data_IF_454098094179
#
_entry.id   IF_454098094179
#
_cell.length_a   1.000
_cell.length_b   1.000
_cell.length_c   1.000
_cell.angle_alpha   90.00
_cell.angle_beta   90.00
_cell.angle_gamma   90.00
#
_symmetry.space_group_name_H-M   'P 1'
#
loop_
_entity.id
_entity.type
_entity.pdbx_description
1 polymer ?
#
# COMPACT_ATOMS: atom_id res chain seq x y z
N UNK A 1 -52.24 24.64 -35.38
CA UNK A 1 -51.16 23.49 -34.89
C UNK A 1 -49.88 24.10 -34.44
N UNK A 2 -49.99 24.38 -33.00
CA UNK A 2 -48.72 25.27 -32.17
C UNK A 2 -47.75 24.37 -32.38
N UNK A 3 -46.32 24.71 -33.04
CA UNK A 3 -45.23 23.48 -33.45
C UNK A 3 -44.60 24.54 -32.17
N UNK A 4 -44.40 23.78 -31.20
CA UNK A 4 -43.70 24.49 -30.19
C UNK A 4 -41.52 24.42 -30.72
N UNK A 5 -41.46 25.19 -30.97
CA UNK A 5 -39.83 25.72 -31.11
C UNK A 5 -38.88 24.75 -30.14
N UNK A 6 -37.78 24.12 -30.90
CA UNK A 6 -36.82 22.99 -30.49
C UNK A 6 -35.92 24.11 -29.46
N UNK A 7 -36.03 23.39 -28.24
CA UNK A 7 -35.32 24.24 -27.09
C UNK A 7 -33.91 24.47 -27.58
N UNK A 8 -33.11 26.15 -27.84
CA UNK A 8 -31.68 25.96 -28.30
C UNK A 8 -30.38 25.78 -27.48
N UNK A 9 -29.72 25.10 -27.98
CA UNK A 9 -28.27 24.24 -27.45
C UNK A 9 -27.99 24.93 -25.76
N UNK A 10 -28.23 26.13 -25.78
CA UNK A 10 -27.78 26.28 -24.00
C UNK A 10 -29.05 25.77 -22.83
N UNK A 11 -30.36 25.58 -23.58
CA UNK A 11 -31.22 25.13 -22.65
C UNK A 11 -31.47 23.46 -22.84
N UNK A 12 -30.49 22.87 -23.62
CA UNK A 12 -30.49 21.03 -23.83
C UNK A 12 -29.49 20.73 -22.71
N UNK A 13 -28.28 21.78 -23.01
CA UNK A 13 -27.13 22.12 -22.05
C UNK A 13 -27.29 22.18 -20.50
N UNK A 14 -28.19 22.92 -20.26
CA UNK A 14 -28.78 22.95 -18.53
C UNK A 14 -29.55 22.08 -18.24
N UNK A 15 -30.65 21.28 -19.27
CA UNK A 15 -31.37 20.12 -19.05
C UNK A 15 -30.43 18.75 -18.97
N UNK A 16 -29.55 18.60 -19.53
CA UNK A 16 -28.93 17.40 -19.41
C UNK A 16 -28.35 17.93 -18.13
N UNK A 17 -27.45 18.95 -17.76
CA UNK A 17 -27.04 19.24 -16.63
C UNK A 17 -27.63 18.84 -15.37
N UNK A 18 -29.25 19.45 -15.04
CA UNK A 18 -30.08 19.39 -14.16
C UNK A 18 -30.68 18.17 -13.95
N UNK A 19 -30.71 16.82 -14.79
CA UNK A 19 -30.56 15.24 -15.07
C UNK A 19 -29.65 15.22 -14.45
N UNK A 20 -28.21 15.08 -14.70
CA UNK A 20 -26.65 14.71 -14.43
C UNK A 20 -27.05 14.86 -13.20
N UNK A 21 -26.86 16.01 -12.13
CA UNK A 21 -26.53 15.86 -10.83
C UNK A 21 -28.07 15.59 -9.91
N UNK A 22 -29.46 15.13 -10.54
CA UNK A 22 -30.01 14.05 -9.86
C UNK A 22 -29.87 12.72 -10.05
N UNK A 23 -29.54 12.47 -11.40
CA UNK A 23 -28.72 11.31 -11.64
C UNK A 23 -27.71 11.03 -10.10
N UNK A 24 -27.03 11.87 -10.07
CA UNK A 24 -25.34 12.00 -8.76
C UNK A 24 -26.13 12.06 -7.82
N UNK A 25 -27.03 12.90 -7.52
CA UNK A 25 -27.53 12.95 -6.08
C UNK A 25 -28.26 11.32 -5.74
N UNK A 26 -29.10 10.74 -6.68
CA UNK A 26 -29.68 9.40 -6.18
C UNK A 26 -28.32 8.35 -6.41
N UNK A 27 -27.38 8.45 -6.96
CA UNK A 27 -26.28 7.48 -6.65
C UNK A 27 -25.22 7.79 -5.98
N UNK A 28 -25.49 9.07 -4.95
CA UNK A 28 -24.38 9.44 -3.95
C UNK A 28 -24.99 8.05 -2.79
N UNK A 29 -26.76 8.70 -2.49
CA UNK A 29 -27.37 8.20 -1.67
C UNK A 29 -27.60 6.63 -1.60
N UNK A 30 -27.65 6.09 -2.82
CA UNK A 30 -27.35 4.64 -3.05
C UNK A 30 -26.19 3.93 -2.40
N UNK A 31 -25.37 4.84 -2.75
CA UNK A 31 -23.50 4.54 -1.65
C UNK A 31 -23.65 4.68 -0.56
N UNK A 32 -24.33 5.43 -0.41
CA UNK A 32 -24.50 6.09 1.27
C UNK A 32 -25.17 4.95 2.17
N UNK A 33 -26.56 4.99 2.06
CA UNK A 33 -26.97 4.20 2.71
C UNK A 33 -26.89 2.36 2.15
N UNK A 34 -26.16 1.79 1.53
CA UNK A 34 -25.94 0.24 1.31
C UNK A 34 -26.86 -0.07 0.51
N UNK A 35 -27.77 0.71 0.16
CA UNK A 35 -29.09 0.25 -0.60
C UNK A 35 -28.90 -0.24 -2.06
N UNK A 36 -29.11 -1.78 -1.30
CA UNK A 36 -28.76 -2.59 -2.96
C UNK A 36 -27.32 -3.17 -2.85
N UNK A 37 -26.91 -3.90 -2.49
CA UNK A 37 -25.44 -4.70 -2.49
C UNK A 37 -25.30 -4.75 -4.17
N UNK A 38 -26.14 -5.02 -4.68
CA UNK A 38 -26.25 -5.81 -5.93
C UNK A 38 -25.91 -4.61 -7.42
N UNK A 39 -26.15 -3.46 -6.67
CA UNK A 39 -25.99 -2.14 -7.62
C UNK A 39 -24.54 -1.22 -7.34
N UNK A 40 -23.85 -2.15 -6.45
CA UNK A 40 -22.93 -1.04 -5.68
C UNK A 40 -21.89 -0.82 -6.74
N UNK A 41 -21.62 -2.04 -7.38
CA UNK A 41 -20.37 -1.51 -8.31
C UNK A 41 -20.56 -0.78 -9.49
N UNK A 42 -21.68 -1.05 -10.13
CA UNK A 42 -21.80 -0.31 -11.20
C UNK A 42 -22.60 1.27 -10.46
N UNK A 43 -22.85 1.43 -9.20
CA UNK A 43 -22.91 2.35 -8.97
C UNK A 43 -21.69 3.31 -8.35
N UNK A 44 -20.87 2.72 -8.12
CA UNK A 44 -19.50 2.97 -7.55
C UNK A 44 -18.95 3.49 -9.05
N UNK A 45 -18.51 2.69 -10.17
CA UNK A 45 -18.11 3.47 -11.33
C UNK A 45 -18.75 4.17 -11.73
N UNK A 46 -20.02 4.62 -12.20
CA UNK A 46 -21.08 5.94 -12.32
C UNK A 46 -20.32 7.14 -11.55
N UNK A 47 -20.42 6.78 -10.42
CA UNK A 47 -19.92 7.91 -8.91
C UNK A 47 -18.47 8.32 -9.46
N UNK A 48 -17.55 7.39 -9.82
CA UNK A 48 -16.12 7.80 -9.99
C UNK A 48 -16.02 8.42 -11.43
N UNK A 49 -16.60 7.84 -12.28
CA UNK A 49 -16.28 7.93 -13.71
C UNK A 49 -16.94 8.99 -14.49
N UNK A 50 -18.39 9.43 -14.43
CA UNK A 50 -19.39 10.21 -14.74
C UNK A 50 -19.80 11.27 -13.45
N UNK A 51 -19.53 11.25 -12.57
CA UNK A 51 -19.66 11.99 -11.07
C UNK A 51 -18.74 12.93 -10.65
N UNK A 52 -17.70 12.61 -10.48
CA UNK A 52 -16.27 13.41 -10.22
C UNK A 52 -16.05 13.96 -11.44
N UNK A 53 -15.71 13.82 -12.36
CA UNK A 53 -15.03 14.09 -13.73
C UNK A 53 -16.40 15.60 -14.04
N UNK A 54 -17.45 15.24 -14.09
CA UNK A 54 -18.53 15.92 -14.09
C UNK A 54 -18.69 17.57 -13.14
N UNK A 55 -18.18 16.92 -12.18
CA UNK A 55 -19.01 17.94 -10.44
C UNK A 55 -17.56 18.44 -10.63
N UNK A 56 -16.64 17.72 -10.39
CA UNK A 56 -15.34 18.75 -10.53
C UNK A 56 -15.21 19.67 -11.15
N UNK A 57 -15.57 19.67 -12.55
CA UNK A 57 -15.89 21.29 -13.29
C UNK A 57 -16.60 21.71 -12.98
N UNK A 58 -17.69 21.56 -12.32
CA UNK A 58 -19.31 22.67 -11.92
C UNK A 58 -19.44 22.86 -10.38
N UNK A 59 -18.32 22.28 -9.39
CA UNK A 59 -18.26 22.35 -8.03
C UNK A 59 -16.99 22.65 -7.54
N UNK A 60 -16.94 23.70 -7.53
CA UNK A 60 -15.55 23.90 -6.58
C UNK A 60 -15.96 24.07 -4.65
N UNK A 61 -17.06 23.18 -4.43
CA UNK A 61 -17.62 23.39 -3.30
C UNK A 61 -16.79 22.37 -2.11
N UNK A 62 -16.31 22.69 -1.18
CA UNK A 62 -16.21 21.65 -0.24
C UNK A 62 -16.80 20.50 0.29
N UNK A 63 -18.02 20.78 0.20
CA UNK A 63 -19.32 19.90 0.89
C UNK A 63 -18.91 18.83 0.15
N UNK A 64 -18.86 18.93 -1.55
CA UNK A 64 -19.19 17.65 -2.46
C UNK A 64 -18.16 16.74 -1.91
N UNK A 65 -16.36 17.69 -2.00
CA UNK A 65 -15.15 16.83 -1.56
C UNK A 65 -15.41 16.30 -0.17
N UNK A 66 -16.50 16.38 0.72
CA UNK A 66 -16.59 15.92 2.12
C UNK A 66 -17.48 14.61 2.04
N UNK A 67 -17.75 14.91 0.73
CA UNK A 67 -19.39 13.10 0.84
C UNK A 67 -18.49 12.46 -0.03
N UNK A 68 -17.64 12.83 -1.08
CA UNK A 68 -17.06 12.10 -1.51
C UNK A 68 -15.92 11.43 -0.80
N UNK A 69 -15.38 12.03 -0.32
CA UNK A 69 -14.06 11.02 0.08
C UNK A 69 -14.83 10.57 1.64
N UNK A 70 -15.99 10.23 1.96
CA UNK A 70 -16.46 9.60 2.85
C UNK A 70 -17.24 8.26 2.48
N UNK A 71 -18.01 8.67 0.72
CA UNK A 71 -18.32 7.46 0.19
C UNK A 71 -16.65 6.33 0.25
N UNK A 72 -15.68 6.80 -0.41
CA UNK A 72 -14.90 6.38 -0.76
C UNK A 72 -14.39 5.44 0.44
N UNK A 73 -14.05 6.21 1.40
CA UNK A 73 -13.32 5.51 2.81
C UNK A 73 -14.38 4.59 2.87
N UNK A 74 -15.64 4.13 3.03
CA UNK A 74 -16.88 3.33 3.11
C UNK A 74 -16.84 2.41 2.57
N UNK A 75 -16.31 2.69 1.18
CA UNK A 75 -16.47 0.99 0.33
C UNK A 75 -14.74 1.50 -0.32
N UNK A 76 -13.83 1.25 0.94
CA UNK A 76 -12.72 0.08 0.82
C UNK A 76 -12.84 -0.55 1.72
N UNK A 77 -13.93 -0.96 2.60
CA UNK A 77 -14.06 -2.43 3.39
C UNK A 77 -15.06 -3.08 2.78
N UNK A 78 -15.78 -2.98 1.63
CA UNK A 78 -16.69 -3.33 0.87
C UNK A 78 -16.24 -5.29 0.47
N UNK A 79 -17.08 -5.50 0.44
CA UNK A 79 -17.34 -7.52 0.12
C UNK A 79 -16.72 -7.66 -1.31
N UNK A 80 -17.27 -6.11 -2.54
CA UNK A 80 -16.74 -5.80 -3.53
C UNK A 80 -15.23 -5.61 -3.86
N UNK A 81 -14.27 -6.45 -4.77
CA UNK A 81 -13.17 -6.37 -5.00
C UNK A 81 -12.65 -4.79 -6.09
N UNK A 82 -14.15 -4.50 -6.98
CA UNK A 82 -14.06 -3.92 -7.60
C UNK A 82 -14.17 -2.55 -7.11
N UNK A 83 -15.64 -2.45 -6.09
CA UNK A 83 -15.71 -1.23 -5.15
C UNK A 83 -14.55 -0.71 -4.44
N UNK A 84 -13.49 -2.13 -3.80
CA UNK A 84 -12.63 -1.15 -3.28
C UNK A 84 -11.39 -0.45 -3.99
N UNK A 85 -11.27 -1.05 -5.37
CA UNK A 85 -9.95 -0.71 -6.75
C UNK A 85 -10.66 1.04 -6.48
N UNK A 86 -12.01 0.88 -6.91
CA UNK A 86 -13.28 1.87 -7.25
C UNK A 86 -13.16 3.16 -6.50
N UNK A 87 -12.98 2.39 -5.07
CA UNK A 87 -13.01 3.85 -3.93
C UNK A 87 -11.63 4.74 -3.64
N UNK A 88 -10.37 2.97 -4.01
CA UNK A 88 -9.28 3.61 -3.87
C UNK A 88 -8.81 4.65 -5.31
N UNK A 89 -8.95 4.05 -5.99
CA UNK A 89 -8.59 5.46 -7.19
C UNK A 89 -9.75 6.54 -6.95
N UNK A 90 -10.68 6.87 -6.77
CA UNK A 90 -11.45 7.78 -6.12
C UNK A 90 -10.85 8.56 -5.00
N UNK A 91 -10.54 8.02 -3.60
CA UNK A 91 -9.32 8.44 -3.08
C UNK A 91 -8.34 9.25 -4.16
N UNK A 92 -7.05 8.23 -4.60
CA UNK A 92 -6.46 8.97 -5.24
C UNK A 92 -6.38 10.15 -6.28
N UNK A 93 -7.56 10.18 -6.83
CA UNK A 93 -7.90 11.25 -7.50
C UNK A 93 -8.24 12.44 -6.90
N UNK A 94 -8.79 12.44 -5.78
CA UNK A 94 -9.26 13.29 -4.95
C UNK A 94 -8.15 14.18 -4.14
N UNK A 95 -7.07 12.98 -3.94
CA UNK A 95 -5.81 14.33 -3.10
C UNK A 95 -5.05 13.91 -4.05
N UNK A 96 -4.91 13.65 -5.51
CA UNK A 96 -3.91 13.44 -6.51
C UNK A 96 -2.59 14.79 -6.37
N UNK A 97 -2.65 15.63 -5.82
CA UNK A 97 -2.03 17.29 -5.62
C UNK A 97 -1.32 17.11 -3.28
N UNK A 98 -1.64 16.29 -3.11
CA UNK A 98 -2.32 16.52 -1.51
C UNK A 98 -2.14 14.97 -0.82
N UNK A 99 -2.18 13.54 -1.63
CA UNK A 99 -1.84 12.43 -1.67
C UNK A 99 -1.47 12.13 -0.19
N UNK A 100 -0.34 13.16 0.49
CA UNK A 100 0.17 13.08 1.90
C UNK A 100 -0.59 12.83 3.38
N UNK A 101 -2.45 13.74 2.95
CA UNK A 101 -3.58 13.59 3.80
C UNK A 101 -4.10 12.46 3.97
N UNK A 102 -3.73 11.34 3.31
CA UNK A 102 -4.30 10.29 3.42
C UNK A 102 -3.10 9.20 4.46
N UNK A 103 -2.06 9.59 4.82
CA UNK A 103 -1.04 8.89 5.68
C UNK A 103 -1.93 8.50 6.75
N UNK A 104 -2.62 9.44 7.16
CA UNK A 104 -3.20 8.27 8.67
C UNK A 104 -4.29 7.01 8.01
N UNK A 105 -5.14 7.46 6.86
CA UNK A 105 -5.64 6.31 6.69
C UNK A 105 -4.90 5.63 6.10
N UNK A 106 -3.60 5.75 5.34
CA UNK A 106 -2.98 4.50 4.58
C UNK A 106 -2.40 3.47 6.87
N UNK A 107 -1.92 4.68 7.57
CA UNK A 107 -1.56 3.58 9.19
C UNK A 107 -3.04 3.47 9.43
N UNK A 108 -3.91 3.09 9.21
CA UNK A 108 -5.54 2.26 10.02
C UNK A 108 -5.29 1.33 8.80
N UNK A 109 -5.33 1.22 7.79
CA UNK A 109 -5.23 0.21 6.51
C UNK A 109 -4.27 -0.66 6.16
N UNK A 110 -2.84 -0.77 6.65
CA UNK A 110 -1.55 -1.40 6.82
C UNK A 110 -2.21 -2.53 8.29
N UNK A 111 -2.86 -2.01 8.93
CA UNK A 111 -3.46 -2.75 10.22
C UNK A 111 -4.46 -3.67 10.13
N UNK A 112 -5.28 -3.72 8.91
CA UNK A 112 -6.25 -4.18 8.07
C UNK A 112 -6.06 -5.89 8.17
N UNK A 113 -7.18 -6.46 9.22
CA UNK A 113 -6.95 -7.96 9.04
C UNK A 113 -6.74 -9.06 7.18
N UNK A 114 -7.23 -8.23 6.63
CA UNK A 114 -7.90 -8.19 5.11
C UNK A 114 -5.98 -7.77 3.94
N UNK A 115 -5.66 -9.09 3.75
CA UNK A 115 -4.53 -8.70 2.68
C UNK A 115 -5.02 -7.73 1.38
N UNK A 116 -5.94 -7.78 1.00
CA UNK A 116 -6.30 -6.85 -0.35
C UNK A 116 -6.42 -5.47 0.42
N UNK A 117 -7.12 -4.98 1.22
CA UNK A 117 -6.53 -3.70 2.19
C UNK A 117 -5.38 -3.26 1.89
N UNK A 118 -4.44 -4.18 2.69
CA UNK A 118 -2.96 -4.21 3.24
C UNK A 118 -2.40 -3.42 1.78
N UNK A 119 -2.19 -4.39 0.88
CA UNK A 119 -1.64 -4.08 -0.21
C UNK A 119 -2.39 -2.67 -1.29
N UNK A 120 -3.72 -2.60 -1.19
CA UNK A 120 -4.24 -1.17 -1.45
C UNK A 120 -3.30 0.03 -0.42
N UNK A 121 -3.39 -0.20 0.84
CA UNK A 121 -2.46 1.08 1.44
C UNK A 121 -0.62 0.78 1.23
N UNK A 122 -0.70 -0.15 0.91
CA UNK A 122 0.84 -0.02 0.45
C UNK A 122 1.29 0.51 -0.61
N UNK A 123 0.52 0.33 -1.79
CA UNK A 123 0.75 1.26 -3.36
C UNK A 123 0.06 2.44 -2.96
N UNK A 124 -0.37 2.79 -1.79
CA UNK A 124 -1.07 4.27 -1.95
C UNK A 124 0.37 4.75 -0.91
N UNK A 125 0.74 3.96 -0.49
CA UNK A 125 2.44 4.33 0.08
C UNK A 125 3.32 4.57 -0.19
N UNK A 126 3.55 3.97 -1.48
CA UNK A 126 4.53 3.82 -2.54
C UNK A 126 4.41 5.63 -3.12
N UNK A 127 3.26 5.42 -3.86
CA UNK A 127 2.44 7.02 -4.25
C UNK A 127 3.17 8.35 -3.40
N UNK A 128 2.97 8.30 -2.00
CA UNK A 128 2.96 8.96 -0.98
C UNK A 128 4.39 9.16 -0.74
N UNK A 129 5.32 7.95 -0.35
CA UNK A 129 7.02 7.91 -0.58
C UNK A 129 7.71 9.19 -1.87
N UNK A 130 6.88 8.16 -3.31
CA UNK A 130 7.57 9.34 -4.34
C UNK A 130 7.60 10.08 -3.97
N UNK A 131 6.35 10.83 -3.89
CA UNK A 131 5.75 12.77 -4.25
C UNK A 131 5.82 13.36 -3.42
N UNK A 132 5.65 12.80 -2.08
CA UNK A 132 5.79 13.65 -0.97
C UNK A 132 6.60 12.94 0.23
N UNK A 133 8.04 12.98 0.19
CA UNK A 133 8.54 12.10 1.00
C UNK A 133 8.71 12.89 2.30
N UNK A 134 8.61 14.19 2.10
CA UNK A 134 8.95 15.09 3.95
C UNK A 134 7.50 14.52 4.44
N UNK A 135 6.40 14.56 4.35
CA UNK A 135 5.26 14.24 5.40
C UNK A 135 5.20 12.73 5.71
N UNK A 136 5.85 11.92 5.08
CA UNK A 136 6.32 10.51 5.59
C UNK A 136 7.36 10.79 6.55
N UNK A 137 8.00 11.50 6.85
CA UNK A 137 9.32 11.68 7.60
C UNK A 137 8.35 12.00 9.26
N UNK A 138 7.90 12.60 9.08
CA UNK A 138 6.68 12.81 10.47
C UNK A 138 6.19 11.84 10.49
N UNK A 139 5.91 10.57 10.37
CA UNK A 139 5.12 9.52 10.76
C UNK A 139 6.07 8.28 10.43
N UNK A 140 7.17 8.06 10.29
CA UNK A 140 8.25 7.37 10.06
C UNK A 140 8.12 6.02 11.11
N UNK A 141 8.32 6.57 12.37
CA UNK A 141 8.26 5.47 13.50
C UNK A 141 6.98 4.73 13.66
N UNK A 142 5.82 5.67 13.10
CA UNK A 142 4.21 5.14 13.00
C UNK A 142 4.11 3.65 12.19
N UNK A 143 4.54 4.13 10.98
CA UNK A 143 4.34 3.31 10.17
C UNK A 143 5.32 2.63 10.41
N UNK A 144 6.37 2.53 11.00
CA UNK A 144 7.50 1.28 11.08
C UNK A 144 6.96 0.11 11.46
N UNK A 145 5.92 -0.28 12.63
CA UNK A 145 5.51 -1.69 12.85
C UNK A 145 4.44 -2.17 11.66
N UNK A 146 3.74 -1.46 11.35
CA UNK A 146 2.40 -2.36 10.29
C UNK A 146 3.26 -2.03 9.28
N UNK A 147 4.43 -1.72 8.58
CA UNK A 147 4.85 -2.13 7.20
C UNK A 147 5.68 -3.41 7.27
N UNK A 148 6.17 -3.62 8.72
CA UNK A 148 7.27 -4.57 8.68
C UNK A 148 6.29 -5.91 8.69
N UNK A 149 5.05 -5.90 9.20
CA UNK A 149 3.79 -6.82 9.51
C UNK A 149 3.84 -7.14 8.48
N UNK A 150 3.80 -6.60 7.04
CA UNK A 150 3.50 -7.20 5.89
C UNK A 150 4.39 -7.86 5.56
N UNK A 151 5.76 -8.19 5.86
CA UNK A 151 6.93 -9.33 5.51
C UNK A 151 6.43 -10.27 5.30
N UNK A 152 5.43 -10.87 6.22
CA UNK A 152 5.29 -12.17 6.59
C UNK A 152 3.62 -12.48 6.32
N UNK A 153 3.08 -12.21 5.77
CA UNK A 153 1.57 -12.16 4.45
C UNK A 153 1.77 -12.97 3.58
N UNK A 154 0.94 -13.80 2.98
CA UNK A 154 0.80 -15.02 2.10
C UNK A 154 1.50 -13.82 0.52
N UNK A 155 0.40 -13.22 0.81
CA UNK A 155 0.84 -11.76 -0.72
C UNK A 155 1.81 -11.69 -1.15
N UNK A 156 2.43 -11.73 -2.15
CA UNK A 156 3.99 -11.65 -2.42
C UNK A 156 4.11 -10.24 -2.87
N UNK A 157 3.13 -9.90 -3.82
CA UNK A 157 3.24 -8.14 -4.13
C UNK A 157 3.35 -7.46 -2.48
N UNK A 158 2.17 -7.53 -2.11
CA UNK A 158 2.29 -7.02 -0.45
C UNK A 158 3.84 -6.94 0.41
N UNK A 159 4.17 -8.43 0.26
CA UNK A 159 5.69 -8.81 0.79
C UNK A 159 6.85 -7.94 0.15
N UNK A 160 6.65 -7.66 -1.11
CA UNK A 160 7.42 -7.19 -1.88
C UNK A 160 7.20 -5.59 -1.79
N UNK A 161 6.34 -4.68 -1.89
CA UNK A 161 5.96 -3.64 -2.12
C UNK A 161 6.51 -3.20 -0.66
N UNK A 162 5.97 -3.64 0.63
CA UNK A 162 6.64 -3.39 1.74
C UNK A 162 7.93 -3.59 1.84
N UNK A 163 8.73 -4.02 1.50
CA UNK A 163 10.24 -4.60 1.42
C UNK A 163 11.03 -3.20 0.77
N UNK A 164 10.61 -2.97 -0.44
CA UNK A 164 10.86 -2.03 -1.18
C UNK A 164 10.65 -0.77 -0.47
N UNK A 165 9.37 0.18 0.32
CA UNK A 165 9.26 0.79 0.86
C UNK A 165 10.19 1.29 1.97
N UNK A 166 10.06 -0.30 2.70
CA UNK A 166 10.91 0.08 4.05
C UNK A 166 12.78 0.37 3.63
N UNK A 167 12.77 -0.06 2.24
CA UNK A 167 14.56 0.26 1.56
C UNK A 167 14.88 1.89 1.75
N UNK A 168 13.22 2.46 1.07
CA UNK A 168 13.47 3.71 0.70
C UNK A 168 13.31 4.29 2.05
N UNK A 169 12.56 3.79 3.40
CA UNK A 169 12.54 4.73 4.38
C UNK A 169 14.06 4.35 5.34
N UNK A 170 14.70 3.47 5.04
CA UNK A 170 15.97 3.12 5.59
C UNK A 170 17.04 4.33 4.99
N UNK A 171 17.07 4.92 3.96
CA UNK A 171 17.76 6.05 3.55
C UNK A 171 17.16 7.79 3.44
N UNK A 172 16.33 7.50 3.79
CA UNK A 172 15.52 9.05 4.49
C UNK A 172 15.68 10.21 4.88
N UNK A 173 16.02 11.04 5.58
CA UNK A 173 15.46 11.89 6.50
C UNK A 173 15.19 11.17 7.93
N UNK A 174 15.61 11.54 8.88
CA UNK A 174 14.93 10.46 10.04
C UNK A 174 14.92 8.86 10.55
N UNK A 175 15.65 8.68 9.28
CA UNK A 175 15.70 6.95 9.36
C UNK A 175 16.15 6.44 10.69
N UNK A 176 17.25 7.20 11.42
CA UNK A 176 17.09 6.76 12.90
C UNK A 176 16.15 6.19 13.80
N UNK A 177 15.35 6.62 13.68
CA UNK A 177 13.46 6.19 14.15
C UNK A 177 13.63 4.76 14.12
N UNK A 178 14.16 4.11 12.82
CA UNK A 178 13.22 2.92 12.41
C UNK A 178 14.53 1.77 13.04
N UNK A 179 15.52 2.40 13.86
CA UNK A 179 16.38 1.31 14.52
C UNK A 179 16.27 0.36 15.06
N UNK A 180 14.49 0.42 16.12
CA UNK A 180 14.66 -0.48 16.73
C UNK A 180 14.11 -2.06 15.66
N UNK A 181 13.08 -1.08 14.14
CA UNK A 181 12.40 -2.13 13.58
C UNK A 181 13.31 -2.91 12.45
N UNK A 182 14.35 -2.07 12.20
CA UNK A 182 15.67 -2.36 11.32
C UNK A 182 16.54 -4.01 12.11
N UNK A 183 16.34 -3.71 13.34
CA UNK A 183 17.14 -4.88 13.93
C UNK A 183 16.37 -6.53 14.00
N UNK A 184 14.63 -5.59 14.57
CA UNK A 184 13.90 -6.92 14.13
C UNK A 184 13.77 -7.74 13.17
N UNK A 185 13.86 -7.15 12.23
CA UNK A 185 13.91 -7.36 10.82
C UNK A 185 15.02 -7.78 9.76
N UNK A 186 16.17 -7.69 10.73
CA UNK A 186 17.49 -8.34 9.79
C UNK A 186 17.07 -9.85 9.20
N UNK A 187 16.68 -10.78 10.00
CA UNK A 187 16.59 -11.95 9.73
C UNK A 187 15.40 -12.33 8.97
N UNK A 188 14.19 -11.82 9.45
CA UNK A 188 12.97 -12.07 8.16
C UNK A 188 13.56 -11.81 7.06
N UNK A 189 13.90 -10.03 6.33
CA UNK A 189 14.65 -10.08 5.11
C UNK A 189 16.14 -11.04 4.79
N UNK A 190 16.55 -11.63 5.57
CA UNK A 190 17.55 -12.54 5.26
C UNK A 190 16.82 -13.80 5.13
N UNK A 191 15.94 -14.23 5.07
CA UNK A 191 14.92 -15.43 4.60
C UNK A 191 14.03 -15.30 3.43
N UNK A 192 13.53 -14.09 3.12
CA UNK A 192 12.58 -13.45 2.05
C UNK A 192 13.70 -13.38 1.15
N UNK A 193 15.46 -13.28 0.85
CA UNK A 193 16.12 -13.31 -0.07
C UNK A 193 16.34 -14.47 -0.82
N UNK A 194 16.15 -15.83 0.27
CA UNK A 194 15.41 -17.08 -0.30
C UNK A 194 14.07 -17.56 -1.07
N UNK A 195 13.07 -16.46 -1.01
CA UNK A 195 12.39 -16.99 -1.88
C UNK A 195 12.41 -17.15 -3.38
N UNK A 196 11.74 -17.84 -3.78
CA UNK A 196 11.65 -18.38 -5.38
C UNK A 196 10.35 -17.80 -5.68
N UNK A 197 10.52 -16.72 -6.55
CA UNK A 197 9.38 -15.84 -7.08
C UNK A 197 9.12 -16.38 -8.69
N UNK A 198 7.94 -16.56 -8.94
CA UNK A 198 7.24 -16.98 -10.49
C UNK A 198 7.92 -15.89 -10.97
N UNK A 199 8.34 -16.15 -12.23
CA UNK A 199 8.81 -15.18 -13.47
C UNK A 199 8.01 -14.27 -14.59
N UNK A 200 6.49 -14.80 -14.02
CA UNK A 200 5.48 -13.57 -14.53
C UNK A 200 5.61 -12.08 -13.26
N UNK A 201 6.52 -12.62 -12.08
CA UNK A 201 6.62 -11.39 -11.15
C UNK A 201 7.82 -11.13 -11.13
N UNK A 202 8.96 -11.44 -12.14
CA UNK A 202 10.39 -11.54 -12.88
C UNK A 202 10.56 -10.13 -13.05
N UNK A 203 9.29 -9.51 -13.57
CA UNK A 203 10.31 -7.55 -13.98
C UNK A 203 10.69 -7.14 -12.54
N UNK A 204 11.42 -7.48 -11.69
CA UNK A 204 12.00 -6.82 -10.82
C UNK A 204 11.72 -6.66 -9.54
N UNK A 205 11.43 -7.71 -9.11
CA UNK A 205 10.72 -7.20 -7.49
C UNK A 205 11.26 -7.62 -6.10
N UNK A 206 11.10 -9.03 -5.17
CA UNK A 206 10.84 -9.49 -4.39
C UNK A 206 12.44 -9.63 -3.83
N UNK A 207 13.05 -10.72 -4.46
CA UNK A 207 14.36 -11.02 -3.88
C UNK A 207 15.60 -9.48 -3.49
N UNK A 208 15.38 -9.00 -4.80
CA UNK A 208 16.07 -7.72 -4.92
C UNK A 208 14.97 -6.69 -4.05
N UNK A 209 13.83 -6.48 -3.49
CA UNK A 209 13.88 -5.94 -2.35
C UNK A 209 14.35 -6.46 -1.05
N UNK A 210 14.26 -7.66 -0.51
CA UNK A 210 14.47 -7.90 0.57
C UNK A 210 16.16 -7.87 0.67
N UNK A 211 16.99 -7.84 -0.74
CA UNK A 211 18.58 -7.33 -0.52
C UNK A 211 18.94 -6.18 -0.55
N UNK A 212 17.63 -5.16 -1.05
CA UNK A 212 18.08 -3.91 -0.90
C UNK A 212 18.14 -3.11 0.53
N UNK A 213 16.42 -3.81 1.21
CA UNK A 213 16.19 -3.48 2.68
C UNK A 213 17.06 -3.89 3.28
N UNK A 214 17.83 -5.16 3.38
CA UNK A 214 18.97 -5.70 4.25
C UNK A 214 20.13 -4.59 3.95
N UNK A 215 20.91 -4.89 2.55
CA UNK A 215 21.73 -4.00 2.57
C UNK A 215 21.99 -2.43 2.90
N UNK A 216 20.38 -2.18 3.01
CA UNK A 216 20.17 -0.33 3.71
C UNK A 216 20.30 -0.65 5.13
N UNK A 217 19.66 -1.80 5.63
CA UNK A 217 19.41 -1.94 7.04
C UNK A 217 20.71 -1.93 7.26
N UNK A 218 21.97 -2.69 6.78
CA UNK A 218 23.24 -3.00 7.28
C UNK A 218 24.15 -1.70 7.32
N UNK A 219 24.03 -0.13 6.21
CA UNK A 219 24.43 0.55 5.98
C UNK A 219 23.54 2.01 7.32
N UNK A 220 22.52 1.57 8.21
CA UNK A 220 21.90 2.40 8.93
C UNK A 220 22.88 1.66 10.08
N UNK A 221 22.97 0.38 10.48
CA UNK A 221 23.43 -0.25 11.62
C UNK A 221 24.94 0.24 11.69
N UNK A 222 25.84 0.69 10.47
CA UNK A 222 27.40 0.92 10.00
C UNK A 222 28.14 -0.46 10.37
N UNK A 223 27.43 -1.90 9.64
CA UNK A 223 27.40 -2.84 10.01
C UNK A 223 28.34 -3.26 7.96
N UNK A 224 29.59 -2.68 8.14
CA UNK A 224 30.40 -2.54 6.49
C UNK A 224 30.47 -4.16 5.61
N UNK A 225 30.73 -5.30 6.83
CA UNK A 225 30.70 -6.81 6.39
C UNK A 225 29.33 -6.97 6.23
N UNK A 226 28.25 -7.21 6.83
CA UNK A 226 26.75 -7.41 6.55
C UNK A 226 26.70 -6.97 5.17
N UNK A 227 26.49 -5.62 4.97
CA UNK A 227 26.49 -4.64 3.60
C UNK A 227 27.29 -5.39 2.48
N UNK A 228 28.42 -5.80 2.35
CA UNK A 228 29.13 -6.53 1.58
C UNK A 228 28.57 -7.60 1.18
N UNK A 229 28.08 -8.25 2.19
CA UNK A 229 27.77 -10.12 2.06
C UNK A 229 26.33 -9.67 1.14
N UNK A 230 25.70 -9.37 1.77
CA UNK A 230 24.07 -8.57 1.27
C UNK A 230 24.28 -8.30 -0.57
N UNK A 231 24.95 -7.53 -0.51
CA UNK A 231 25.33 -6.91 -2.12
C UNK A 231 25.30 -8.06 -2.63
N UNK A 232 27.03 -8.87 -2.07
CA UNK A 232 26.87 -9.60 -3.14
C UNK A 232 26.25 -11.29 -2.96
N UNK A 233 25.29 -11.34 -2.19
CA UNK A 233 24.00 -12.30 -2.40
C UNK A 233 24.83 -13.59 -1.62
N UNK A 234 25.93 -13.39 -0.94
CA UNK A 234 26.59 -14.80 -0.18
C UNK A 234 26.16 -15.05 1.08
N UNK A 235 24.95 -16.00 0.86
CA UNK A 235 23.86 -16.45 1.64
C UNK A 235 24.65 -16.84 3.11
N UNK A 236 25.59 -17.84 2.77
CA UNK A 236 26.14 -18.58 3.87
C UNK A 236 27.06 -17.91 4.63
N UNK A 237 27.88 -16.86 4.11
CA UNK A 237 28.54 -15.94 5.15
C UNK A 237 27.56 -14.75 5.48
N UNK A 238 26.91 -14.51 4.78
CA UNK A 238 25.72 -13.75 5.38
C UNK A 238 25.51 -13.91 6.73
N UNK A 239 24.95 -15.32 6.81
CA UNK A 239 24.28 -15.90 8.04
C UNK A 239 25.18 -15.86 8.88
N UNK A 240 26.30 -16.52 8.62
CA UNK A 240 27.34 -16.41 9.77
C UNK A 240 27.64 -14.55 10.16
N UNK A 241 27.52 -13.81 9.47
CA UNK A 241 27.67 -12.73 10.00
C UNK A 241 26.58 -11.83 10.72
N UNK A 242 25.64 -12.62 10.79
CA UNK A 242 24.12 -12.00 11.39
C UNK A 242 23.86 -13.12 12.46
N UNK A 243 24.46 -14.23 12.75
CA UNK A 243 24.90 -15.52 13.94
C UNK A 243 26.14 -14.47 14.82
N UNK A 244 27.20 -14.28 14.31
CA UNK A 244 28.27 -13.44 15.12
C UNK A 244 27.70 -11.86 15.73
N UNK A 245 26.79 -10.94 15.03
CA UNK A 245 25.94 -9.82 15.19
C UNK A 245 25.10 -9.79 15.90
N UNK A 246 24.23 -11.09 16.46
CA UNK A 246 22.84 -11.30 17.12
C UNK A 246 23.20 -11.02 18.92
N UNK A 247 24.57 -11.39 19.21
CA UNK A 247 24.55 -10.98 20.79
C UNK A 247 23.75 -11.43 21.75
N UNK A 248 22.76 -10.39 22.26
CA UNK A 248 21.35 -10.69 22.90
C UNK A 248 20.53 -10.85 22.42
N UNK A 249 20.28 -10.90 21.10
CA UNK A 249 19.83 -11.60 19.90
C UNK A 249 19.41 -12.68 19.30
N UNK A 250 20.22 -13.87 19.62
CA UNK A 250 19.92 -15.05 19.40
C UNK A 250 18.90 -15.68 20.05
N UNK A 251 17.91 -15.17 20.97
CA UNK A 251 17.07 -16.54 21.65
C UNK A 251 15.72 -16.01 20.27
N UNK A 252 15.53 -14.41 19.69
CA UNK A 252 14.64 -13.90 19.17
C UNK A 252 15.28 -14.71 17.54
N UNK A 253 16.57 -14.73 17.12
CA UNK A 253 16.37 -15.21 15.96
C UNK A 253 16.56 -16.94 15.81
N UNK A 254 16.67 -17.64 16.83
CA UNK A 254 15.96 -18.72 17.20
C UNK A 254 14.68 -18.83 16.56
N UNK A 255 13.66 -18.17 17.80
CA UNK A 255 12.13 -18.04 17.58
C UNK A 255 11.79 -17.46 15.66
N UNK A 256 12.54 -16.51 15.26
CA UNK A 256 12.14 -16.28 14.44
C UNK A 256 12.20 -17.68 12.90
N UNK A 257 13.45 -17.80 13.15
CA UNK A 257 14.02 -19.23 12.05
C UNK A 257 13.07 -20.65 12.02
N UNK A 258 12.31 -20.81 13.41
CA UNK A 258 11.24 -21.40 13.44
C UNK A 258 9.84 -21.31 12.60
N UNK A 259 9.65 -20.15 12.51
CA UNK A 259 8.29 -19.87 11.87
C UNK A 259 8.64 -19.66 10.28
N UNK A 260 10.01 -19.91 9.95
CA UNK A 260 10.31 -20.01 8.37
C UNK A 260 10.44 -21.40 8.46
N UNK A 261 10.91 -22.47 9.07
CA UNK A 261 10.42 -23.46 8.90
C UNK A 261 9.36 -24.71 8.43
N UNK A 262 8.25 -23.35 8.93
CA UNK A 262 6.88 -23.68 8.23
C UNK A 262 6.77 -23.29 7.03
N UNK A 263 7.67 -22.17 6.28
CA UNK A 263 7.13 -21.86 4.74
C UNK A 263 6.89 -22.60 4.00
N UNK A 264 5.90 -22.39 2.96
CA UNK A 264 5.61 -23.05 1.37
C UNK A 264 6.76 -22.89 0.83
N UNK A 265 7.66 -22.23 0.80
CA UNK A 265 8.63 -22.34 -0.08
C UNK A 265 9.83 -23.28 0.69
N UNK A 266 10.80 -24.18 -0.43
CA UNK A 266 11.85 -24.98 -0.15
C UNK A 266 12.49 -24.58 0.18
N UNK A 267 13.10 -23.39 -0.52
CA UNK A 267 14.45 -22.87 -0.37
C UNK A 267 14.01 -21.72 0.81
N UNK A 268 13.20 -21.13 0.86
CA UNK A 268 12.98 -20.34 2.63
C UNK A 268 13.15 -21.33 3.58
N UNK A 269 12.39 -22.55 3.64
CA UNK A 269 13.23 -23.89 4.62
C UNK A 269 14.17 -23.95 4.74
N UNK A 270 15.22 -24.56 3.72
CA UNK A 270 16.39 -25.08 3.98
C UNK A 270 17.48 -23.61 4.52
N UNK A 271 17.03 -22.60 3.77
CA UNK A 271 17.50 -21.55 4.96
C UNK A 271 17.68 -21.15 6.21
N UNK A 272 16.37 -21.68 6.63
CA UNK A 272 15.97 -21.62 7.98
C UNK A 272 16.55 -23.04 8.78
N UNK A 273 16.76 -24.28 7.93
CA UNK A 273 17.51 -25.10 8.44
C UNK A 273 19.10 -24.80 8.61
N UNK A 274 19.45 -24.05 7.27
CA UNK A 274 21.08 -24.20 7.62
C UNK A 274 21.59 -22.61 7.99
N UNK A 275 20.29 -22.17 8.92
CA UNK A 275 20.98 -21.26 9.88
C UNK A 275 20.47 -21.33 11.82
N UNK A 276 20.09 -22.45 11.69
CA UNK A 276 19.94 -23.13 12.82
C UNK A 276 20.82 -24.16 13.27
#
# INVERSE_FOLDING_TARGET
MCSTPAPSHRVMVMECWVDSVRIFSHVQKLLWYHQLQWREVPAMVFYMEVGIGTVQRCLELQEENGRAEKIFRTHIHSEHSESQELAMRGLRNLYTRRMHLLLPDVLMWLQDTRADIKLQATQLLCDIVAHHPRHVQDVLSQLAVPLTSCFNEDNTELRWLSMEIFAQLLVAPGRKQLLSEVKMNLLPLFFHMNEEIPRVAQMGAAPEAAQEALTRAAELLRWQELRHLAKTADMWKLAECLVQKAGSAVEQYVQQSVWYLHSPQASVREAAVGFL
#
